data_IF_230289059557
#
_entry.id   IF_230289059557
#
_cell.length_a   1.000
_cell.length_b   1.000
_cell.length_c   1.000
_cell.angle_alpha   90.00
_cell.angle_beta   90.00
_cell.angle_gamma   90.00
#
_symmetry.space_group_name_H-M   'P 1'
#
loop_
_entity.id
_entity.type
_entity.pdbx_description
1 polymer ?
#
# COMPACT_ATOMS: atom_id res chain seq x y z
N UNK A 1 -48.62 -12.54 -64.14
CA UNK A 1 -49.33 -12.29 -62.69
C UNK A 1 -48.15 -12.24 -61.88
N UNK A 2 -47.10 -11.55 -61.77
CA UNK A 2 -45.79 -11.68 -60.91
C UNK A 2 -45.82 -11.02 -59.61
N UNK A 3 -46.11 -12.15 -58.25
CA UNK A 3 -46.07 -11.97 -57.08
C UNK A 3 -45.10 -11.17 -56.98
N UNK A 4 -45.01 -10.16 -55.71
CA UNK A 4 -43.80 -9.60 -54.99
C UNK A 4 -42.92 -10.75 -54.52
N UNK A 5 -41.41 -10.72 -54.69
CA UNK A 5 -40.65 -11.57 -54.08
C UNK A 5 -39.89 -11.39 -52.40
N UNK A 6 -40.62 -11.42 -51.65
CA UNK A 6 -40.21 -11.55 -50.03
C UNK A 6 -38.90 -11.87 -50.09
N UNK A 7 -37.55 -11.03 -49.98
CA UNK A 7 -36.16 -11.36 -49.88
C UNK A 7 -36.10 -11.58 -48.13
N UNK A 8 -36.08 -12.73 -48.02
CA UNK A 8 -36.06 -13.07 -46.31
C UNK A 8 -35.00 -12.26 -45.70
N UNK A 9 -35.36 -11.04 -44.74
CA UNK A 9 -34.43 -10.34 -44.03
C UNK A 9 -32.93 -10.90 -43.11
N UNK A 10 -32.19 -12.03 -43.91
CA UNK A 10 -31.30 -12.37 -42.93
C UNK A 10 -30.46 -11.42 -42.84
N UNK A 11 -29.77 -10.04 -43.26
CA UNK A 11 -28.92 -9.64 -43.31
C UNK A 11 -29.20 -8.53 -42.37
N UNK A 12 -30.34 -7.95 -42.19
CA UNK A 12 -30.94 -7.45 -40.91
C UNK A 12 -30.75 -8.22 -39.76
N UNK A 13 -31.24 -9.68 -39.42
CA UNK A 13 -31.45 -10.72 -38.57
C UNK A 13 -29.77 -10.98 -37.90
N UNK A 14 -28.97 -11.22 -38.74
CA UNK A 14 -27.31 -11.29 -38.60
C UNK A 14 -26.43 -9.91 -38.05
N UNK A 15 -26.93 -8.88 -38.54
CA UNK A 15 -26.56 -7.69 -38.42
C UNK A 15 -26.69 -7.19 -36.68
N UNK A 16 -28.11 -7.50 -36.41
CA UNK A 16 -28.79 -7.31 -34.96
C UNK A 16 -28.42 -8.74 -33.98
N UNK A 17 -27.83 -9.55 -34.88
CA UNK A 17 -27.48 -11.10 -33.69
C UNK A 17 -25.71 -10.63 -33.59
N UNK A 18 -25.16 -9.80 -34.75
CA UNK A 18 -23.78 -9.82 -34.35
C UNK A 18 -23.36 -8.49 -33.12
N UNK A 19 -24.66 -7.17 -33.27
CA UNK A 19 -24.47 -6.16 -32.76
C UNK A 19 -25.06 -6.83 -31.18
N UNK A 20 -25.70 -7.73 -31.04
CA UNK A 20 -26.17 -7.91 -29.65
C UNK A 20 -25.01 -8.78 -28.80
N UNK A 21 -24.29 -9.55 -29.57
CA UNK A 21 -23.14 -10.56 -29.46
C UNK A 21 -21.91 -9.42 -28.83
N UNK A 22 -21.85 -8.56 -29.85
CA UNK A 22 -20.61 -7.69 -29.27
C UNK A 22 -21.00 -6.39 -28.12
N UNK A 23 -22.22 -5.96 -28.29
CA UNK A 23 -22.96 -5.67 -27.12
C UNK A 23 -22.68 -6.30 -25.58
N UNK A 24 -23.18 -7.46 -25.40
CA UNK A 24 -23.17 -8.25 -24.20
C UNK A 24 -21.83 -8.92 -23.86
N UNK A 25 -21.07 -8.62 -25.06
CA UNK A 25 -19.27 -8.79 -24.97
C UNK A 25 -18.44 -7.44 -24.46
N UNK A 26 -18.75 -6.48 -24.64
CA UNK A 26 -18.40 -5.21 -24.36
C UNK A 26 -19.04 -5.27 -22.84
N UNK A 27 -20.32 -5.10 -22.92
CA UNK A 27 -20.95 -4.93 -21.22
C UNK A 27 -20.46 -5.85 -20.56
N UNK A 28 -19.86 -7.21 -20.71
CA UNK A 28 -19.17 -7.90 -20.03
C UNK A 28 -18.05 -7.88 -19.65
N UNK A 29 -17.33 -7.10 -20.64
CA UNK A 29 -15.65 -6.83 -20.49
C UNK A 29 -15.87 -5.62 -19.53
N UNK A 30 -16.73 -4.38 -19.24
CA UNK A 30 -16.64 -3.25 -18.66
C UNK A 30 -16.87 -3.46 -17.63
N UNK A 31 -17.57 -4.89 -17.50
CA UNK A 31 -17.59 -5.09 -15.40
C UNK A 31 -16.93 -6.21 -15.21
N UNK A 32 -16.19 -7.31 -15.78
CA UNK A 32 -15.61 -8.07 -15.29
C UNK A 32 -13.95 -7.69 -15.79
N UNK A 33 -13.69 -7.44 -16.80
CA UNK A 33 -12.31 -7.07 -17.52
C UNK A 33 -11.28 -6.16 -16.28
N UNK A 34 -9.72 -6.32 -16.69
CA UNK A 34 -8.92 -5.42 -15.74
C UNK A 34 -9.16 -3.71 -15.89
N UNK A 35 -10.15 -3.17 -16.69
CA UNK A 35 -10.01 -1.74 -16.84
C UNK A 35 -11.58 -1.71 -16.29
N UNK A 36 -12.13 -2.53 -15.69
CA UNK A 36 -13.63 -2.47 -14.94
C UNK A 36 -13.43 -1.49 -13.95
N UNK A 37 -15.02 -1.30 -13.49
CA UNK A 37 -15.53 -0.27 -11.88
C UNK A 37 -14.67 -1.12 -10.96
N UNK A 38 -14.84 -2.45 -11.03
CA UNK A 38 -14.39 -2.81 -10.01
C UNK A 38 -12.98 -2.82 -9.79
N UNK A 39 -11.79 -2.64 -10.61
CA UNK A 39 -10.87 -2.74 -10.43
C UNK A 39 -10.34 -1.82 -9.61
N UNK A 40 -10.70 -0.14 -10.06
CA UNK A 40 -10.80 0.90 -9.58
C UNK A 40 -10.65 0.59 -7.85
N UNK A 41 -11.79 -0.09 -7.66
CA UNK A 41 -12.11 0.36 -5.73
C UNK A 41 -11.06 -1.20 -5.26
N UNK A 42 -10.34 -2.18 -5.75
CA UNK A 42 -9.47 -2.71 -5.98
C UNK A 42 -8.16 -2.17 -5.50
N UNK A 43 -7.73 -0.99 -6.51
CA UNK A 43 -6.32 -0.14 -7.05
C UNK A 43 -6.80 0.56 -5.77
N UNK A 44 -7.63 1.02 -4.98
CA UNK A 44 -7.98 1.99 -4.40
C UNK A 44 -7.70 1.22 -3.00
N UNK A 45 -8.28 0.46 -2.56
CA UNK A 45 -7.94 -0.36 -1.21
C UNK A 45 -6.47 -0.17 -1.15
N UNK A 46 -5.89 -1.36 -2.11
CA UNK A 46 -4.39 -1.56 -2.00
C UNK A 46 -3.12 -0.54 -2.17
N UNK A 47 -3.86 1.11 -2.85
CA UNK A 47 -3.21 2.14 -2.69
C UNK A 47 -2.84 2.71 -1.28
N UNK A 48 -4.50 2.61 -0.59
CA UNK A 48 -4.30 2.86 0.70
C UNK A 48 -3.88 1.84 1.75
N UNK A 49 -3.53 0.33 1.84
CA UNK A 49 -3.19 -0.49 2.50
C UNK A 49 -1.33 0.02 2.38
N UNK A 50 -1.04 0.07 1.17
CA UNK A 50 0.17 0.80 0.95
C UNK A 50 0.82 1.73 1.61
N UNK A 51 -0.45 2.85 1.77
CA UNK A 51 0.30 4.23 2.07
C UNK A 51 0.27 3.97 3.84
N UNK A 52 -0.88 3.02 4.23
CA UNK A 52 -0.47 2.70 5.71
C UNK A 52 1.14 2.33 5.77
N UNK A 53 1.01 1.08 5.37
CA UNK A 53 2.95 0.90 5.70
C UNK A 53 3.66 1.28 5.57
N UNK A 54 3.72 2.62 4.62
CA UNK A 54 4.74 3.66 3.89
C UNK A 54 4.58 4.14 5.01
N UNK A 55 3.68 4.50 5.68
CA UNK A 55 3.76 5.60 7.23
C UNK A 55 4.21 4.95 8.19
N UNK A 56 4.10 3.64 8.43
CA UNK A 56 4.49 3.06 9.59
C UNK A 56 5.80 3.18 9.47
N UNK A 57 6.12 3.01 8.27
CA UNK A 57 8.08 2.54 8.08
C UNK A 57 8.89 3.77 8.12
N UNK A 58 7.87 5.08 7.96
CA UNK A 58 9.04 6.27 7.96
C UNK A 58 8.67 6.68 9.08
N UNK A 59 7.47 5.81 10.33
CA UNK A 59 8.04 6.57 11.86
C UNK A 59 8.79 5.94 12.60
N UNK A 60 9.07 4.57 11.81
CA UNK A 60 10.27 3.48 12.63
C UNK A 60 11.72 4.24 11.87
N UNK A 61 11.32 4.60 10.66
CA UNK A 61 13.18 5.37 10.04
C UNK A 61 13.36 6.56 11.04
N UNK A 62 12.24 7.54 11.18
CA UNK A 62 12.27 8.72 12.29
C UNK A 62 12.86 8.32 13.78
N UNK A 63 12.27 7.10 14.04
CA UNK A 63 12.48 7.00 15.37
C UNK A 63 14.22 6.39 15.40
N UNK A 64 14.44 5.58 14.44
CA UNK A 64 15.94 4.92 14.30
C UNK A 64 17.01 6.37 13.93
N UNK A 65 16.79 7.12 13.19
CA UNK A 65 17.98 7.96 12.71
C UNK A 65 17.90 8.77 14.34
N UNK A 66 16.67 8.79 14.87
CA UNK A 66 16.76 10.11 16.38
C UNK A 66 17.70 8.85 17.29
N UNK A 67 17.53 7.47 17.49
CA UNK A 67 18.20 6.69 18.22
C UNK A 67 19.80 6.99 17.85
N UNK A 68 20.16 7.23 16.66
CA UNK A 68 21.39 7.15 15.86
C UNK A 68 21.67 8.47 16.49
N UNK A 69 21.06 9.49 15.83
CA UNK A 69 21.56 10.88 16.49
C UNK A 69 22.14 10.95 17.82
N UNK A 70 21.19 10.43 18.63
CA UNK A 70 21.51 10.25 20.15
C UNK A 70 22.29 9.47 20.33
N UNK A 71 23.35 8.24 19.56
CA UNK A 71 24.37 7.77 19.77
C UNK A 71 25.70 8.37 19.21
N UNK A 72 25.35 9.61 18.40
CA UNK A 72 26.47 10.25 17.41
C UNK A 72 27.45 11.01 18.65
N UNK A 73 28.81 11.25 18.52
CA UNK A 73 29.70 11.66 19.55
C UNK A 73 29.40 13.22 19.51
N UNK A 74 28.52 14.03 18.74
CA UNK A 74 28.12 15.20 19.18
C UNK A 74 27.01 15.26 20.08
N UNK A 75 26.45 13.98 20.56
CA UNK A 75 25.21 14.29 21.64
C UNK A 75 25.40 13.25 22.39
N UNK A 76 26.88 12.17 22.58
CA UNK A 76 26.72 11.13 22.78
C UNK A 76 27.60 11.39 24.82
N UNK A 77 26.62 11.60 25.97
CA UNK A 77 27.33 12.29 26.87
C UNK A 77 28.53 11.16 27.25
N UNK A 78 29.63 10.78 27.15
CA UNK A 78 30.73 10.23 27.51
C UNK A 78 30.39 10.07 28.76
N UNK A 79 30.22 10.84 29.64
CA UNK A 79 30.39 10.75 31.16
C UNK A 79 28.96 10.06 31.97
N UNK A 80 27.84 10.52 31.23
CA UNK A 80 27.07 9.54 31.72
C UNK A 80 26.60 8.22 31.29
N UNK A 81 27.66 7.53 29.40
CA UNK A 81 28.23 6.27 29.85
C UNK A 81 28.91 5.82 30.65
N UNK A 82 30.08 6.35 31.30
CA UNK A 82 30.61 6.30 32.25
C UNK A 82 30.21 5.74 33.39
N UNK A 83 29.09 6.48 33.96
CA UNK A 83 28.14 6.76 35.01
C UNK A 83 27.18 5.28 34.98
N UNK A 84 26.70 4.82 33.69
CA UNK A 84 25.94 4.05 33.78
C UNK A 84 26.51 2.46 33.47
N UNK A 85 27.94 2.65 33.03
CA UNK A 85 28.61 1.53 32.97
C UNK A 85 29.30 1.16 34.24
N UNK A 86 29.73 2.70 35.36
CA UNK A 86 30.16 1.89 36.24
C UNK A 86 29.36 1.61 37.74
N UNK A 87 27.83 1.82 37.08
CA UNK A 87 26.94 1.37 38.18
C UNK A 87 26.33 -0.29 37.65
N UNK A 88 26.56 -0.57 36.23
CA UNK A 88 26.15 -1.64 35.66
C UNK A 88 26.93 -2.92 35.99
N UNK A 89 28.46 -1.84 35.82
CA UNK A 89 29.87 -3.47 35.99
C UNK A 89 30.11 -3.40 37.62
N UNK A 90 29.18 -2.61 38.33
CA UNK A 90 29.41 -2.91 39.66
C UNK A 90 30.47 -1.99 40.30
N UNK A 91 31.61 -1.00 39.74
CA UNK A 91 32.45 -0.50 39.42
C UNK A 91 32.31 0.83 40.65
N UNK A 92 31.45 0.71 41.57
CA UNK A 92 30.88 1.56 42.31
C UNK A 92 31.81 0.93 43.82
N UNK A 93 32.95 2.31 43.86
CA UNK A 93 33.83 2.09 44.62
C UNK A 93 32.83 1.81 46.28
N UNK A 94 32.47 1.06 46.74
CA UNK A 94 31.81 0.54 48.15
C UNK A 94 31.70 2.15 49.14
N UNK A 95 32.36 2.89 48.89
CA UNK A 95 32.72 4.13 49.84
C UNK A 95 31.92 5.36 49.53
N UNK A 96 31.34 5.69 48.54
CA UNK A 96 30.34 7.13 48.14
C UNK A 96 28.72 7.06 48.99
N UNK A 97 28.95 7.69 49.87
CA UNK A 97 27.93 7.93 51.14
C UNK A 97 26.77 8.95 50.16
N UNK A 98 25.85 8.21 49.44
CA UNK A 98 24.42 9.36 49.10
C UNK A 98 23.64 10.04 50.44
N UNK A 99 23.88 10.96 50.45
CA UNK A 99 23.07 12.16 51.70
C UNK A 99 21.82 12.14 51.02
N UNK A 100 20.41 12.15 51.70
CA UNK A 100 19.30 12.10 51.24
C UNK A 100 18.82 13.07 51.79
#
# INVERSE_FOLDING_TARGET
MSGPKNRPALGALFFFALALVLGGYFTFAAVQGDYGVFRRVQLAAEAEQLTDERDRLRLEVARMENLTLRLSDDYLDLDLLDERARAMLGLVRGDEIVIR
#
